data_IF_059049677592
#
_entry.id   IF_059049677592
#
_cell.length_a   1.000
_cell.length_b   1.000
_cell.length_c   1.000
_cell.angle_alpha   90.00
_cell.angle_beta   90.00
_cell.angle_gamma   90.00
#
_symmetry.space_group_name_H-M   'P 1'
#
loop_
_entity.id
_entity.type
_entity.pdbx_description
1 polymer ?
#
# COMPACT_ATOMS: atom_id res chain seq x y z
N UNK A 1 -18.10 -15.64 7.11
CA UNK A 1 -17.85 -14.36 6.37
C UNK A 1 -17.21 -13.73 7.13
N UNK A 2 -16.45 -12.56 6.35
CA UNK A 2 -15.44 -11.68 6.87
C UNK A 2 -15.96 -10.26 7.41
N UNK A 3 -15.46 -9.94 7.88
CA UNK A 3 -15.77 -8.44 8.65
C UNK A 3 -15.16 -7.12 8.76
N UNK A 4 -15.21 -5.99 9.12
CA UNK A 4 -14.23 -4.84 8.82
C UNK A 4 -15.25 -3.81 9.47
N UNK A 5 -14.53 -3.18 10.65
CA UNK A 5 -14.52 -2.32 11.06
C UNK A 5 -13.91 -1.02 10.73
N UNK A 6 -14.70 0.32 10.44
CA UNK A 6 -13.77 1.60 10.35
C UNK A 6 -13.40 2.48 11.99
N UNK A 7 -12.83 2.14 12.42
CA UNK A 7 -12.16 3.09 13.56
C UNK A 7 -11.56 4.29 13.45
N UNK A 8 -12.45 4.96 14.93
CA UNK A 8 -12.65 6.59 14.75
C UNK A 8 -12.20 7.07 15.95
N UNK A 9 -11.11 7.59 15.98
CA UNK A 9 -10.53 8.21 17.62
C UNK A 9 -11.45 8.87 18.46
N UNK A 10 -11.89 8.43 19.62
CA UNK A 10 -12.93 8.86 20.28
C UNK A 10 -14.33 8.38 20.19
N UNK A 11 -14.97 7.90 19.04
CA UNK A 11 -15.82 7.26 18.63
C UNK A 11 -16.54 5.58 18.93
N UNK A 12 -15.75 4.92 18.38
CA UNK A 12 -15.53 3.24 18.90
C UNK A 12 -13.84 2.98 18.94
N UNK A 13 -13.36 3.59 19.11
CA UNK A 13 -12.13 2.90 19.30
C UNK A 13 -12.41 2.42 21.51
N UNK A 14 -11.18 2.36 22.08
CA UNK A 14 -10.90 1.71 23.56
C UNK A 14 -11.79 0.50 23.98
N UNK A 15 -12.94 0.85 25.12
CA UNK A 15 -13.65 -0.23 25.05
C UNK A 15 -14.56 -0.62 24.02
N UNK A 16 -15.02 0.04 23.76
CA UNK A 16 -16.17 -0.68 22.58
C UNK A 16 -15.01 -1.14 21.29
N UNK A 17 -14.34 -0.79 21.22
CA UNK A 17 -13.51 -1.58 19.90
C UNK A 17 -12.98 -3.03 20.99
N UNK A 18 -12.81 -3.15 22.01
CA UNK A 18 -12.91 -4.35 22.88
C UNK A 18 -13.93 -5.38 22.65
N UNK A 19 -15.08 -4.71 23.07
CA UNK A 19 -16.33 -5.27 22.92
C UNK A 19 -16.80 -5.58 22.12
N UNK A 20 -16.40 -5.03 20.39
CA UNK A 20 -16.72 -5.09 19.44
C UNK A 20 -16.01 -6.27 18.87
N UNK A 21 -14.47 -6.82 19.16
CA UNK A 21 -13.35 -8.09 19.18
C UNK A 21 -14.27 -8.83 19.75
N UNK A 22 -14.59 -8.45 21.12
CA UNK A 22 -14.93 -10.20 21.78
C UNK A 22 -16.60 -10.42 21.66
N UNK A 23 -17.26 -9.79 21.27
CA UNK A 23 -18.58 -10.14 20.67
C UNK A 23 -18.43 -10.74 19.36
N UNK A 24 -17.91 -9.92 18.27
CA UNK A 24 -17.30 -10.97 17.12
C UNK A 24 -16.97 -12.08 16.75
N UNK A 25 -15.53 -12.35 17.98
CA UNK A 25 -14.81 -13.61 18.60
C UNK A 25 -15.85 -14.89 18.63
N UNK A 26 -17.17 -14.44 19.45
CA UNK A 26 -17.95 -15.20 19.71
C UNK A 26 -18.59 -15.64 18.93
N UNK A 27 -19.07 -15.41 18.04
CA UNK A 27 -19.40 -15.89 16.61
C UNK A 27 -19.24 -16.40 16.07
N UNK A 28 -17.71 -17.19 15.97
CA UNK A 28 -16.95 -17.95 15.64
C UNK A 28 -17.65 -19.35 15.92
N UNK A 29 -17.73 -20.50 14.57
CA UNK A 29 -17.24 -20.23 13.34
C UNK A 29 -17.37 -19.28 12.17
N UNK A 30 -18.86 -18.48 12.55
CA UNK A 30 -19.70 -17.81 11.57
C UNK A 30 -19.32 -16.60 10.85
N UNK A 31 -18.23 -16.10 11.92
CA UNK A 31 -17.56 -14.69 11.50
C UNK A 31 -16.34 -15.27 11.51
N UNK A 32 -15.52 -15.13 9.90
CA UNK A 32 -14.28 -15.66 10.10
C UNK A 32 -12.96 -15.18 10.83
N UNK A 33 -12.94 -13.92 10.43
CA UNK A 33 -12.19 -13.12 10.73
C UNK A 33 -12.81 -11.17 10.46
N UNK A 34 -11.88 -10.33 11.28
CA UNK A 34 -12.21 -9.11 11.83
C UNK A 34 -10.73 -8.03 11.11
N UNK A 35 -11.16 -7.40 9.90
CA UNK A 35 -10.74 -6.10 9.79
C UNK A 35 -10.70 -4.80 10.45
N UNK A 36 -9.76 -4.12 11.26
CA UNK A 36 -9.70 -2.80 12.19
C UNK A 36 -8.65 -2.31 10.85
N UNK A 37 -9.32 -1.29 10.41
CA UNK A 37 -8.47 0.12 9.52
C UNK A 37 -9.14 1.50 10.21
N UNK A 38 -7.73 1.91 9.97
CA UNK A 38 -8.40 3.43 10.36
C UNK A 38 -9.53 4.69 9.26
N UNK A 39 -10.10 5.29 9.94
CA UNK A 39 -10.94 6.52 9.25
C UNK A 39 -10.16 7.18 8.22
N UNK A 40 -10.46 7.09 6.82
CA UNK A 40 -10.08 7.70 6.17
C UNK A 40 -10.47 9.17 5.83
N UNK A 41 -10.07 10.04 6.04
CA UNK A 41 -10.66 11.64 5.74
C UNK A 41 -10.00 12.63 4.60
N UNK A 42 -11.01 12.40 3.69
CA UNK A 42 -10.46 13.43 2.69
C UNK A 42 -10.77 14.65 2.52
N UNK A 43 -10.26 15.76 1.39
CA UNK A 43 -10.84 17.08 1.62
C UNK A 43 -12.31 17.29 1.11
N UNK A 44 -12.91 16.56 0.52
CA UNK A 44 -13.82 16.55 -0.16
C UNK A 44 -15.25 16.20 1.04
N UNK A 45 -15.04 16.18 2.38
CA UNK A 45 -15.69 15.93 3.50
C UNK A 45 -16.65 17.48 3.57
N UNK A 46 -17.92 17.36 3.70
CA UNK A 46 -18.85 18.79 4.40
C UNK A 46 -19.53 18.20 5.06
N UNK A 47 -19.27 16.99 6.09
CA UNK A 47 -20.09 16.96 7.37
C UNK A 47 -20.01 17.50 8.52
N UNK A 48 -20.88 17.62 9.31
CA UNK A 48 -20.69 18.21 10.80
C UNK A 48 -19.52 17.36 11.54
N UNK A 49 -19.78 16.11 11.46
CA UNK A 49 -19.09 15.34 12.31
C UNK A 49 -17.79 15.50 12.17
N UNK A 50 -16.70 15.38 13.45
CA UNK A 50 -15.19 16.02 13.25
C UNK A 50 -14.77 15.04 13.35
N UNK A 51 -14.27 14.40 12.14
CA UNK A 51 -14.08 13.01 11.93
C UNK A 51 -12.21 13.20 11.62
N UNK A 52 -11.40 13.04 12.49
CA UNK A 52 -9.97 13.27 12.72
C UNK A 52 -9.12 11.65 12.78
N UNK A 53 -7.86 11.97 12.39
CA UNK A 53 -6.82 10.78 12.39
C UNK A 53 -6.27 10.36 13.85
N UNK A 54 -6.13 9.18 13.66
CA UNK A 54 -5.37 8.92 15.08
C UNK A 54 -3.82 9.56 14.98
N UNK A 55 -3.43 10.11 16.09
CA UNK A 55 -1.67 10.77 16.16
C UNK A 55 -0.95 8.62 16.43
N UNK A 56 0.13 9.34 16.42
CA UNK A 56 0.86 7.95 16.31
C UNK A 56 1.43 7.52 17.96
N UNK A 57 0.63 8.03 18.54
CA UNK A 57 0.65 7.57 20.27
C UNK A 57 -0.11 6.74 20.19
N UNK A 58 -1.96 7.71 20.04
CA UNK A 58 -2.84 6.43 19.77
C UNK A 58 -3.10 5.46 18.92
N UNK A 59 -2.60 5.73 17.38
CA UNK A 59 -1.80 4.17 16.67
C UNK A 59 -1.06 2.96 17.49
N UNK A 60 -0.27 3.51 17.47
CA UNK A 60 0.59 2.61 19.14
C UNK A 60 -0.69 1.77 20.15
N UNK A 61 -0.84 2.48 20.56
CA UNK A 61 -2.11 2.30 22.00
C UNK A 61 -2.85 0.87 21.14
N UNK A 62 -3.52 1.26 19.98
CA UNK A 62 -4.49 0.72 18.99
C UNK A 62 -3.58 -1.23 19.12
N UNK A 63 -2.27 -1.16 18.16
CA UNK A 63 -1.55 -1.73 18.15
C UNK A 63 -1.50 -2.58 18.93
N UNK A 64 -1.30 -2.07 20.35
CA UNK A 64 -0.63 -2.81 21.31
C UNK A 64 -1.92 -3.28 22.39
N UNK A 65 -3.30 -2.76 22.11
CA UNK A 65 -4.70 -3.09 22.73
C UNK A 65 -4.53 -4.74 22.06
N UNK A 66 -5.06 -4.39 20.67
CA UNK A 66 -5.31 -5.56 19.40
C UNK A 66 -4.30 -6.61 19.52
N UNK A 67 -2.85 -6.47 20.00
CA UNK A 67 -1.84 -6.87 20.01
C UNK A 67 -2.52 -8.45 20.77
N UNK A 68 -2.61 -8.01 22.28
CA UNK A 68 -3.20 -8.61 23.47
C UNK A 68 -4.27 -9.72 22.65
N UNK A 69 -5.07 -8.89 21.89
CA UNK A 69 -6.32 -10.07 21.39
C UNK A 69 -6.05 -10.75 20.77
N UNK A 70 -4.98 -10.24 19.68
CA UNK A 70 -4.23 -11.36 18.74
C UNK A 70 -4.00 -12.47 19.09
N UNK A 71 -2.78 -12.16 20.76
CA UNK A 71 -2.18 -13.52 21.18
C UNK A 71 -3.42 -14.19 21.73
N UNK A 72 -4.36 -13.60 22.10
CA UNK A 72 -5.49 -14.51 22.87
C UNK A 72 -6.40 -15.42 22.58
N UNK A 73 -6.88 -14.84 21.39
CA UNK A 73 -7.50 -15.47 20.02
C UNK A 73 -6.63 -16.75 19.42
N UNK A 74 -5.60 -16.65 18.99
CA UNK A 74 -4.38 -17.44 18.79
C UNK A 74 -4.30 -19.34 19.54
N UNK A 75 -4.45 -18.36 21.18
CA UNK A 75 -4.44 -19.68 22.00
C UNK A 75 -5.56 -20.02 22.33
N UNK A 76 -6.80 -19.48 21.71
CA UNK A 76 -8.44 -19.87 22.12
C UNK A 76 -8.82 -20.70 21.19
N UNK A 77 -8.48 -19.87 19.96
CA UNK A 77 -9.13 -20.41 18.53
C UNK A 77 -8.09 -21.19 17.43
N UNK A 78 -7.03 -20.65 17.57
CA UNK A 78 -5.85 -21.46 17.03
C UNK A 78 -5.69 -20.20 15.16
N UNK A 79 -6.19 -19.19 15.92
CA UNK A 79 -6.03 -17.87 14.84
C UNK A 79 -5.68 -16.70 15.18
N UNK A 80 -5.19 -15.68 14.70
CA UNK A 80 -4.96 -14.52 14.80
C UNK A 80 -6.55 -13.81 14.80
N UNK A 81 -7.40 -13.85 13.86
CA UNK A 81 -8.96 -13.73 14.01
C UNK A 81 -9.01 -11.95 13.41
N UNK A 82 -8.38 -11.25 14.15
CA UNK A 82 -8.07 -9.42 14.01
C UNK A 82 -7.29 -9.59 13.49
N UNK A 83 -7.52 -8.06 12.43
CA UNK A 83 -5.84 -7.79 11.94
C UNK A 83 -6.23 -6.17 11.71
N UNK A 84 -5.02 -5.55 12.00
CA UNK A 84 -5.02 -4.43 11.59
C UNK A 84 -4.17 -4.13 10.22
N UNK A 85 -5.07 -3.29 9.85
CA UNK A 85 -4.69 -2.13 8.16
C UNK A 85 -3.16 -1.59 8.60
N UNK A 86 -2.16 -1.85 7.60
CA UNK A 86 -0.89 -0.96 7.37
C UNK A 86 -1.12 -0.32 7.80
N UNK A 87 -1.87 0.90 7.93
CA UNK A 87 -1.69 2.15 8.20
C UNK A 87 -1.43 2.40 9.25
N UNK A 88 -1.67 1.56 10.47
CA UNK A 88 -1.65 1.71 11.65
C UNK A 88 0.04 1.70 11.93
N UNK A 89 0.62 0.77 11.86
CA UNK A 89 1.95 0.66 11.60
C UNK A 89 2.90 1.41 10.86
N UNK A 90 2.45 2.08 9.87
CA UNK A 90 2.80 3.31 9.45
C UNK A 90 2.70 4.68 10.49
N UNK A 91 1.59 4.40 10.61
CA UNK A 91 0.91 5.91 12.09
C UNK A 91 2.05 5.72 13.04
N UNK A 92 2.49 4.40 13.64
CA UNK A 92 3.05 4.46 14.88
C UNK A 92 4.61 4.58 14.15
N UNK A 93 4.79 4.54 13.49
CA UNK A 93 6.38 4.32 12.98
C UNK A 93 6.98 2.72 13.15
N UNK A 94 5.88 1.72 13.01
CA UNK A 94 6.29 0.11 13.47
C UNK A 94 6.31 -0.50 12.47
N UNK A 95 7.09 -1.69 11.95
CA UNK A 95 7.01 -2.37 10.94
C UNK A 95 5.91 -3.04 11.09
N UNK A 96 5.16 -3.44 9.88
CA UNK A 96 4.49 -4.74 9.97
C UNK A 96 4.62 -5.94 10.08
N UNK A 97 3.20 -6.88 11.26
CA UNK A 97 3.81 -8.27 11.44
C UNK A 97 4.22 -9.36 10.42
N UNK A 98 5.16 -10.32 10.85
CA UNK A 98 5.64 -11.63 10.10
C UNK A 98 4.59 -11.66 9.48
N UNK A 99 4.57 -12.87 8.06
CA UNK A 99 3.32 -13.31 7.30
C UNK A 99 2.65 -14.21 8.21
N UNK A 100 3.16 -15.18 9.10
CA UNK A 100 2.23 -15.67 10.41
C UNK A 100 1.02 -15.25 10.86
N UNK A 101 1.35 -14.19 11.13
CA UNK A 101 0.40 -13.47 11.79
C UNK A 101 -1.05 -13.18 11.05
N UNK A 102 -0.81 -13.44 9.37
CA UNK A 102 -1.80 -12.71 9.02
C UNK A 102 -3.15 -13.89 8.93
N UNK A 103 -2.51 -15.36 8.59
CA UNK A 103 -3.31 -16.55 8.32
C UNK A 103 -4.00 -16.87 6.99
N UNK A 104 -2.55 -16.63 6.30
CA UNK A 104 -3.22 -16.86 4.85
C UNK A 104 -3.71 -15.81 4.28
N UNK A 105 -3.94 -14.49 4.58
CA UNK A 105 -3.98 -12.78 4.18
C UNK A 105 -5.92 -12.83 4.24
N UNK A 106 -6.30 -13.17 4.70
CA UNK A 106 -8.25 -13.50 4.40
C UNK A 106 -8.60 -12.12 4.34
N UNK A 107 -7.90 -10.73 4.77
CA UNK A 107 -8.40 -9.29 4.53
C UNK A 107 -7.37 -8.15 3.82
N UNK A 108 -6.87 -9.21 2.69
CA UNK A 108 -5.73 -8.37 2.02
C UNK A 108 -6.67 -7.08 1.16
N UNK A 109 -7.77 -7.67 0.67
CA UNK A 109 -8.44 -6.84 -0.01
C UNK A 109 -8.96 -5.18 0.82
N UNK A 110 -8.73 -5.61 2.07
CA UNK A 110 -9.55 -4.48 3.49
C UNK A 110 -7.84 -3.82 3.88
N UNK A 111 -7.11 -3.09 2.66
CA UNK A 111 -5.62 -2.86 3.32
C UNK A 111 -4.69 -3.35 4.46
N UNK A 112 -5.19 -4.98 4.74
CA UNK A 112 -4.43 -5.23 5.64
C UNK A 112 -2.90 -6.73 4.85
N UNK A 113 -1.53 -6.55 5.76
CA UNK A 113 -1.12 -7.14 5.23
C UNK A 113 -0.50 -6.74 3.80
N UNK A 114 -1.12 -5.88 3.64
CA UNK A 114 -0.59 -5.59 1.48
C UNK A 114 1.11 -5.38 1.78
N UNK A 115 1.87 -4.58 2.73
CA UNK A 115 2.77 -4.38 2.70
C UNK A 115 4.33 -5.69 2.78
N UNK A 116 3.50 -6.81 3.61
CA UNK A 116 4.34 -7.90 4.52
C UNK A 116 3.91 -8.64 2.88
N UNK A 117 2.76 -9.19 1.93
CA UNK A 117 2.59 -9.95 1.28
C UNK A 117 3.57 -9.39 0.17
N UNK A 118 3.56 -7.90 -0.18
CA UNK A 118 4.51 -7.02 -0.95
C UNK A 118 6.24 -7.90 -0.45
N UNK A 119 6.73 -7.58 0.60
CA UNK A 119 7.76 -7.82 1.90
C UNK A 119 8.38 -9.41 0.68
N UNK A 120 7.33 -9.92 0.99
CA UNK A 120 7.36 -11.85 0.62
C UNK A 120 7.50 -12.01 -0.39
N UNK A 121 6.94 -11.44 -1.46
CA UNK A 121 6.98 -11.48 -2.90
C UNK A 121 8.55 -11.01 -3.33
N UNK A 122 9.10 -10.16 -2.84
CA UNK A 122 10.31 -9.74 -2.94
C UNK A 122 11.52 -10.69 -2.53
N UNK A 123 11.09 -10.86 -1.72
CA UNK A 123 12.03 -12.00 -1.06
C UNK A 123 12.45 -13.31 -1.92
N UNK A 124 11.16 -13.80 -2.47
CA UNK A 124 10.89 -15.19 -2.99
C UNK A 124 11.55 -15.04 -4.52
N UNK A 125 11.53 -13.75 -4.79
CA UNK A 125 12.19 -13.41 -6.23
C UNK A 125 13.94 -13.52 -5.94
N UNK A 126 14.07 -14.25 -6.40
CA UNK A 126 16.03 -14.80 -6.72
C UNK A 126 15.69 -14.50 -8.33
N UNK A 127 15.92 -13.27 -8.83
CA UNK A 127 16.50 -12.83 -9.67
C UNK A 127 18.26 -12.84 -10.25
N UNK A 128 18.63 -13.31 -11.52
CA UNK A 128 20.00 -13.73 -11.81
C UNK A 128 20.22 -12.93 -13.24
N UNK A 129 19.55 -11.35 -13.30
CA UNK A 129 20.00 -10.29 -14.22
C UNK A 129 21.22 -10.12 -14.72
N UNK A 130 21.62 -9.57 -15.43
CA UNK A 130 22.92 -9.01 -15.96
C UNK A 130 22.79 -7.23 -14.95
N UNK A 131 23.66 -7.27 -14.36
CA UNK A 131 24.09 -5.71 -13.60
C UNK A 131 23.93 -4.89 -15.16
N UNK A 132 23.39 -3.18 -14.80
CA UNK A 132 23.59 -2.72 -15.97
C UNK A 132 24.99 -2.68 -16.15
N UNK A 133 25.06 -2.37 -17.07
CA UNK A 133 26.86 -1.84 -17.43
C UNK A 133 27.48 -0.62 -17.59
N UNK A 134 26.19 0.47 -17.46
CA UNK A 134 26.37 1.84 -17.08
C UNK A 134 25.69 2.74 -16.70
N UNK A 135 25.80 3.61 -15.64
CA UNK A 135 25.05 3.93 -14.51
C UNK A 135 23.39 4.46 -15.34
N UNK A 136 21.99 3.89 -14.74
CA UNK A 136 20.41 3.64 -15.23
C UNK A 136 20.17 4.43 -14.14
N UNK A 137 19.10 5.33 -14.30
CA UNK A 137 18.19 5.47 -13.27
C UNK A 137 16.88 5.52 -13.06
N UNK A 138 16.44 5.02 -12.27
CA UNK A 138 15.04 5.20 -12.22
C UNK A 138 14.59 5.64 -11.52
N UNK A 139 13.06 5.95 -11.43
CA UNK A 139 12.27 6.52 -10.96
C UNK A 139 11.20 6.04 -10.36
N UNK A 140 10.64 5.61 -9.21
CA UNK A 140 9.79 4.81 -8.87
C UNK A 140 8.69 5.73 -7.73
N UNK A 141 7.70 5.56 -8.14
CA UNK A 141 6.40 6.55 -7.95
C UNK A 141 5.70 5.82 -7.00
N UNK A 142 4.77 6.19 -5.55
CA UNK A 142 4.50 5.60 -4.60
C UNK A 142 3.75 6.81 -4.01
N UNK A 143 3.16 6.24 -3.03
CA UNK A 143 2.23 6.83 -2.02
C UNK A 143 2.98 6.87 -0.37
N UNK A 144 3.15 8.35 -0.07
CA UNK A 144 4.09 8.85 1.23
C UNK A 144 4.20 7.57 2.28
N UNK A 145 3.12 6.78 2.00
CA UNK A 145 3.17 5.63 3.43
C UNK A 145 4.33 4.18 3.05
N UNK A 146 4.13 4.17 2.18
CA UNK A 146 4.94 2.97 1.50
C UNK A 146 6.73 3.43 1.25
N UNK A 147 6.34 4.82 0.94
CA UNK A 147 8.25 5.23 0.53
C UNK A 147 9.32 4.80 1.22
N UNK A 148 8.73 5.01 2.98
CA UNK A 148 10.31 4.37 3.31
C UNK A 148 10.67 2.56 3.11
N UNK A 149 9.65 1.94 2.74
CA UNK A 149 9.65 0.68 2.48
C UNK A 149 10.13 0.31 0.74
N UNK A 150 9.70 0.97 0.36
CA UNK A 150 10.87 1.10 -1.11
C UNK A 150 11.90 1.69 -1.44
N UNK A 151 12.09 2.19 -0.65
CA UNK A 151 13.72 3.07 -0.48
C UNK A 151 14.42 2.32 -0.09
N UNK A 152 13.85 1.62 1.13
CA UNK A 152 14.65 0.27 1.73
C UNK A 152 15.41 -0.94 0.99
N UNK A 153 14.18 -1.57 -0.04
CA UNK A 153 14.46 -2.05 -0.67
C UNK A 153 15.49 -1.95 -2.15
N UNK A 154 14.80 -0.68 -2.79
CA UNK A 154 16.00 -0.47 -3.82
C UNK A 154 17.13 0.03 -3.63
N UNK A 155 17.07 0.41 -1.91
CA UNK A 155 18.78 0.42 -1.09
C UNK A 155 19.37 -0.58 -1.48
N UNK A 156 19.02 -1.72 -0.73
CA UNK A 156 19.39 -3.19 -1.09
C UNK A 156 19.76 -3.33 -2.78
N UNK A 157 19.11 -3.17 -3.49
CA UNK A 157 19.38 -3.74 -5.07
C UNK A 157 20.47 -2.81 -5.40
N UNK A 158 20.47 -1.34 -5.28
CA UNK A 158 21.65 -0.90 -5.80
C UNK A 158 22.77 -1.01 -5.44
N UNK A 159 22.65 -1.55 -3.89
CA UNK A 159 24.34 -2.46 -3.45
C UNK A 159 24.59 -2.97 -3.76
N UNK A 160 23.79 -4.18 -4.60
CA UNK A 160 23.97 -5.59 -5.56
C UNK A 160 24.30 -5.38 -6.83
N UNK A 161 23.74 -3.85 -7.11
CA UNK A 161 23.90 -3.36 -8.89
C UNK A 161 24.57 -1.85 -8.68
N UNK A 162 25.67 -1.68 -8.33
CA UNK A 162 26.18 -0.36 -8.25
C UNK A 162 25.81 0.67 -9.41
N UNK A 163 25.57 0.26 -11.06
CA UNK A 163 25.11 1.06 -11.52
C UNK A 163 23.54 1.72 -11.85
N UNK A 164 22.84 1.12 -10.93
CA UNK A 164 21.94 1.26 -10.62
C UNK A 164 21.48 2.20 -9.72
N UNK A 165 20.65 3.56 -10.23
CA UNK A 165 20.21 4.27 -9.40
C UNK A 165 18.59 4.63 -9.79
N UNK A 166 18.05 4.55 -7.68
CA UNK A 166 16.74 4.29 -8.05
C UNK A 166 16.73 5.51 -7.07
N UNK A 167 15.12 6.39 -7.52
CA UNK A 167 15.05 7.59 -6.55
C UNK A 167 13.36 7.18 -6.60
N UNK A 168 13.23 6.99 -5.02
CA UNK A 168 11.66 6.73 -4.80
C UNK A 168 11.26 8.31 -4.51
N UNK A 169 9.91 8.22 -5.18
CA UNK A 169 9.23 9.17 -5.96
C UNK A 169 7.88 9.89 -4.87
N UNK A 170 7.80 9.95 -3.35
CA UNK A 170 6.64 9.65 -3.05
C UNK A 170 5.85 11.08 -3.20
N UNK A 171 4.47 10.50 -3.73
CA UNK A 171 3.35 11.42 -4.53
C UNK A 171 2.35 11.93 -3.21
N UNK A 172 2.67 13.50 -2.96
CA UNK A 172 1.60 14.19 -2.04
C UNK A 172 0.28 14.12 -2.97
N UNK A 173 -0.99 13.72 -1.73
CA UNK A 173 -2.25 13.41 -2.93
C UNK A 173 -3.22 15.02 -3.27
N UNK A 174 -2.82 15.81 -3.77
CA UNK A 174 -3.59 17.09 -3.62
C UNK A 174 -5.12 17.16 -4.02
N UNK A 175 -5.35 15.75 -4.79
CA UNK A 175 -6.62 15.20 -5.35
C UNK A 175 -7.65 15.23 -4.74
N UNK A 176 -6.84 14.12 -3.38
CA UNK A 176 -8.14 13.68 -1.83
C UNK A 176 -7.54 14.39 -0.90
N UNK A 177 -6.59 14.82 -1.11
CA UNK A 177 -6.08 16.05 0.03
C UNK A 177 -4.65 15.22 0.67
N UNK A 178 -3.70 15.58 0.91
CA UNK A 178 -2.49 15.03 1.62
C UNK A 178 -2.17 14.06 2.41
N UNK A 179 -3.57 14.08 3.61
CA UNK A 179 -3.95 13.33 4.24
C UNK A 179 -3.59 11.42 3.79
N UNK A 180 -4.60 11.84 2.31
CA UNK A 180 -4.73 10.34 1.52
C UNK A 180 -3.09 9.97 1.52
N UNK A 181 -2.34 9.05 1.91
CA UNK A 181 -1.12 8.51 1.61
C UNK A 181 -0.74 7.17 0.73
N UNK A 182 -1.86 6.61 0.71
CA UNK A 182 -1.33 5.26 -0.10
C UNK A 182 -1.64 5.54 -1.36
N UNK A 183 -0.73 4.30 -2.06
CA UNK A 183 -0.46 4.22 -3.57
C UNK A 183 -1.42 4.22 -4.54
N UNK A 184 -2.62 2.99 -3.84
CA UNK A 184 -3.92 2.92 -4.44
C UNK A 184 -4.54 3.92 -4.68
N UNK A 185 -4.63 5.28 -4.33
CA UNK A 185 -5.17 6.36 -4.48
C UNK A 185 -4.71 8.06 -4.96
N UNK A 186 -3.56 7.43 -5.95
CA UNK A 186 -2.71 8.74 -6.56
C UNK A 186 -3.66 9.06 -7.98
N UNK A 187 -3.37 10.06 -8.07
CA UNK A 187 -4.15 10.84 -9.38
C UNK A 187 -2.95 10.48 -10.62
N UNK A 188 -3.35 10.82 -11.78
CA UNK A 188 -2.35 10.75 -12.52
C UNK A 188 -2.15 12.48 -12.40
N UNK A 189 -3.19 13.44 -12.35
CA UNK A 189 -2.00 14.82 -12.06
C UNK A 189 -1.50 14.98 -10.92
N UNK A 190 -1.23 14.69 -9.93
CA UNK A 190 -0.39 14.47 -8.69
C UNK A 190 0.93 13.66 -9.15
N UNK A 191 0.71 12.10 -9.72
CA UNK A 191 1.91 11.67 -9.93
C UNK A 191 2.64 12.34 -11.04
N UNK A 192 1.81 13.02 -12.10
CA UNK A 192 2.27 13.91 -13.77
C UNK A 192 3.29 15.45 -12.56
N UNK A 193 2.76 15.59 -11.77
CA UNK A 193 2.77 17.20 -11.02
C UNK A 193 4.28 16.74 -10.59
N UNK A 194 4.78 15.07 -9.81
CA UNK A 194 5.43 15.26 -9.06
C UNK A 194 6.69 14.72 -10.15
N UNK A 195 6.64 13.81 -11.50
CA UNK A 195 7.83 13.92 -11.74
C UNK A 195 8.34 14.86 -12.50
N UNK A 196 7.14 15.99 -12.91
CA UNK A 196 7.83 17.07 -13.69
C UNK A 196 8.64 18.21 -12.96
N UNK A 197 8.61 18.16 -11.72
CA UNK A 197 9.09 18.80 -10.44
C UNK A 197 10.64 18.22 -10.03
N UNK A 198 10.38 16.39 -10.27
CA UNK A 198 11.64 16.18 -10.17
C UNK A 198 12.89 16.55 -10.82
N UNK A 199 14.07 17.24 -10.53
CA UNK A 199 14.36 17.68 -11.20
C UNK A 199 15.89 16.22 -11.54
N UNK A 200 16.88 16.18 -12.57
CA UNK A 200 18.21 15.19 -12.62
C UNK A 200 17.22 13.99 -13.62
N UNK A 201 18.80 13.25 -13.81
CA UNK A 201 18.75 11.98 -14.89
C UNK A 201 17.44 10.92 -14.72
N UNK A 202 16.96 10.46 -15.62
CA UNK A 202 15.74 9.43 -15.58
C UNK A 202 16.39 8.77 -16.96
N UNK A 203 16.03 7.28 -16.90
CA UNK A 203 15.95 6.39 -17.88
C UNK A 203 14.83 5.39 -17.88
N UNK A 204 14.12 5.56 -17.04
CA UNK A 204 12.87 5.02 -16.57
C UNK A 204 12.11 5.29 -15.17
N UNK A 205 10.87 5.32 -15.60
CA UNK A 205 9.87 5.30 -14.39
C UNK A 205 8.78 4.14 -14.09
N UNK A 206 8.95 3.52 -13.08
CA UNK A 206 8.10 2.61 -12.40
C UNK A 206 6.93 3.42 -11.67
N UNK A 207 5.19 2.87 -11.76
CA UNK A 207 4.45 3.35 -11.11
C UNK A 207 3.55 2.54 -10.16
N UNK A 208 3.01 2.08 -9.38
CA UNK A 208 2.14 1.83 -8.89
C UNK A 208 0.78 1.25 -9.90
N UNK A 209 0.93 -0.21 -9.65
CA UNK A 209 0.14 -0.94 -10.62
C UNK A 209 -1.42 -0.36 -9.82
N UNK A 210 -1.67 -0.45 -8.68
CA UNK A 210 -2.54 0.00 -8.12
C UNK A 210 -3.54 1.65 -7.55
N UNK A 211 -2.53 2.35 -8.31
CA UNK A 211 -3.60 4.05 -8.91
C UNK A 211 -3.76 3.85 -10.04
N UNK A 212 -4.24 2.05 -10.87
CA UNK A 212 -4.41 2.17 -11.94
C UNK A 212 -6.03 1.60 -11.50
N UNK A 213 -7.27 2.19 -12.19
CA UNK A 213 -8.25 0.92 -11.99
C UNK A 213 -8.67 -0.34 -12.60
N UNK A 214 -8.39 -1.00 -12.10
CA UNK A 214 -8.41 -2.92 -11.97
C UNK A 214 -8.61 -3.21 -13.50
N UNK A 215 -8.00 -3.89 -14.15
CA UNK A 215 -7.77 -3.78 -15.83
C UNK A 215 -8.51 -2.97 -16.73
N UNK A 216 -7.80 -1.91 -16.32
CA UNK A 216 -7.95 -0.26 -17.02
C UNK A 216 -6.62 0.29 -17.32
N UNK A 217 -6.40 0.99 -18.11
CA UNK A 217 -4.64 1.90 -17.87
C UNK A 217 -5.07 3.05 -17.42
N UNK A 218 -5.88 3.38 -16.47
CA UNK A 218 -6.95 4.57 -16.40
C UNK A 218 -7.25 5.04 -14.49
N UNK A 219 -6.34 6.11 -14.38
CA UNK A 219 -6.15 6.44 -12.91
C UNK A 219 -7.29 6.87 -12.42
N UNK A 220 -7.76 7.36 -11.54
CA UNK A 220 -9.22 8.03 -10.98
C UNK A 220 -9.34 9.40 -11.34
N UNK A 221 -8.84 10.08 -11.64
CA UNK A 221 -9.11 11.68 -12.10
C UNK A 221 -9.31 11.47 -13.32
N UNK A 222 -9.60 9.98 -14.51
CA UNK A 222 -9.89 9.57 -15.69
C UNK A 222 -8.75 9.94 -16.67
N UNK A 223 -7.43 10.19 -16.08
CA UNK A 223 -6.44 10.63 -16.47
C UNK A 223 -5.63 8.87 -17.19
N UNK A 224 -5.27 8.59 -18.62
CA UNK A 224 -5.14 7.54 -19.22
C UNK A 224 -3.52 7.61 -18.65
N UNK A 225 -3.16 6.30 -18.84
CA UNK A 225 -1.82 6.09 -18.67
C UNK A 225 -1.08 6.42 -20.05
N UNK A 226 -1.59 5.95 -21.27
CA UNK A 226 -1.09 6.21 -22.48
C UNK A 226 -1.07 8.46 -22.63
N UNK A 227 -1.57 8.84 -22.14
CA UNK A 227 -1.67 10.22 -21.66
C UNK A 227 -0.59 10.75 -20.79
N UNK A 228 -0.44 10.00 -19.64
CA UNK A 228 0.99 9.86 -19.39
C UNK A 228 2.41 9.85 -19.87
N UNK A 229 2.07 8.87 -20.77
CA UNK A 229 3.51 8.37 -21.02
C UNK A 229 3.71 9.22 -22.23
N UNK A 230 2.49 10.05 -22.71
CA UNK A 230 2.96 10.99 -23.80
C UNK A 230 3.99 11.91 -23.41
N UNK A 231 3.61 12.25 -22.17
CA UNK A 231 4.46 13.58 -21.40
C UNK A 231 6.01 13.31 -21.60
N UNK A 232 6.24 12.06 -21.32
CA UNK A 232 7.82 11.61 -21.13
C UNK A 232 8.29 10.45 -22.47
N UNK A 233 7.75 11.07 -23.65
CA UNK A 233 8.16 10.16 -24.64
C UNK A 233 9.41 9.45 -24.81
N UNK A 234 10.16 10.15 -24.78
CA UNK A 234 11.90 8.96 -24.51
C UNK A 234 12.06 8.00 -23.20
N UNK A 235 10.64 8.62 -22.11
CA UNK A 235 11.04 7.96 -21.05
C UNK A 235 9.80 6.70 -21.21
N UNK A 236 10.44 5.40 -20.91
CA UNK A 236 9.47 4.32 -20.48
C UNK A 236 9.07 4.73 -19.27
N UNK A 237 7.50 3.87 -19.29
CA UNK A 237 6.69 3.44 -18.08
C UNK A 237 6.10 3.05 -17.56
N UNK A 238 6.50 2.08 -16.51
CA UNK A 238 5.52 0.60 -16.76
C UNK A 238 5.19 0.49 -15.27
N UNK A 239 3.66 0.03 -14.78
CA UNK A 239 3.32 -0.51 -14.17
C UNK A 239 3.94 -1.34 -13.04
N UNK A 240 3.86 -1.40 -11.82
CA UNK A 240 4.30 -2.55 -10.81
C UNK A 240 3.44 -2.92 -9.79
N UNK A 241 3.21 -4.10 -9.74
CA UNK A 241 2.20 -4.94 -8.93
C UNK A 241 2.73 -5.37 -7.22
N UNK A 242 3.28 -6.36 -7.70
CA UNK A 242 4.45 -6.89 -6.44
C UNK A 242 5.30 -6.69 -5.93
N UNK A 243 6.00 -7.12 -4.98
CA UNK A 243 7.45 -7.33 -4.49
C UNK A 243 7.79 -7.64 -5.28
N UNK A 244 8.26 -9.11 -6.01
CA UNK A 244 8.52 -9.93 -6.93
C UNK A 244 8.88 -9.02 -7.95
N UNK A 245 8.04 -8.43 -8.87
CA UNK A 245 8.06 -7.37 -10.21
C UNK A 245 8.83 -6.46 -9.70
N UNK A 246 8.42 -5.67 -8.98
CA UNK A 246 9.12 -4.70 -8.12
C UNK A 246 11.33 -5.06 -8.05
N UNK A 247 11.11 -6.08 -7.83
CA UNK A 247 12.31 -6.46 -7.68
C UNK A 247 13.25 -6.60 -9.31
N UNK A 248 12.28 -7.43 -9.88
CA UNK A 248 12.60 -7.99 -11.26
C UNK A 248 12.26 -6.05 -12.38
N UNK A 249 11.78 -5.40 -12.17
CA UNK A 249 12.08 -3.83 -12.73
C UNK A 249 13.31 -3.36 -12.20
N UNK A 250 13.34 -3.23 -11.33
CA UNK A 250 14.78 -2.63 -10.50
C UNK A 250 15.67 -3.83 -11.42
N UNK A 251 16.22 -4.86 -11.37
CA UNK A 251 17.31 -5.55 -11.74
C UNK A 251 17.44 -5.68 -13.33
N UNK A 252 16.61 -5.63 -14.21
CA UNK A 252 16.69 -5.56 -15.65
C UNK A 252 15.53 -5.11 -16.07
N UNK A 253 15.08 -3.44 -16.13
CA UNK A 253 13.71 -2.22 -16.78
C UNK A 253 14.36 -2.84 -18.01
N UNK A 254 15.36 -2.80 -18.41
CA UNK A 254 14.92 -2.94 -20.14
C UNK A 254 14.34 -4.20 -20.50
N UNK A 255 14.43 -5.40 -20.11
CA UNK A 255 13.49 -6.54 -20.85
C UNK A 255 11.94 -7.07 -19.73
N UNK A 256 11.90 -6.29 -18.79
CA UNK A 256 10.72 -5.78 -17.92
C UNK A 256 9.62 -5.27 -18.53
N UNK A 257 8.52 -5.76 -18.46
CA UNK A 257 7.48 -5.45 -19.15
C UNK A 257 6.20 -6.42 -17.79
N UNK A 258 5.35 -5.20 -17.42
CA UNK A 258 4.10 -6.13 -16.80
C UNK A 258 3.30 -6.63 -17.79
N UNK A 259 3.06 -7.75 -17.14
CA UNK A 259 1.86 -9.14 -17.91
C UNK A 259 0.66 -8.60 -17.29
N UNK A 260 -0.38 -7.72 -17.57
CA UNK A 260 -1.31 -7.44 -16.74
C UNK A 260 -2.24 -8.64 -16.89
N UNK A 261 -2.89 -9.23 -15.77
CA UNK A 261 -3.41 -10.43 -15.56
C UNK A 261 -4.83 -10.14 -15.30
N UNK A 262 -5.77 -10.43 -16.39
CA UNK A 262 -7.11 -9.58 -15.75
C UNK A 262 -7.65 -10.44 -14.51
N UNK A 263 -6.85 -10.99 -13.60
CA UNK A 263 -7.28 -11.79 -12.55
C UNK A 263 -6.30 -10.97 -11.44
N UNK A 264 -7.28 -10.42 -10.58
CA UNK A 264 -6.83 -10.09 -9.10
C UNK A 264 -6.38 -8.83 -8.78
N UNK A 265 -6.54 -7.35 -9.01
CA UNK A 265 -6.88 -7.05 -7.04
C UNK A 265 -8.21 -6.05 -7.18
N UNK A 266 -9.10 -6.55 -6.24
CA UNK A 266 -9.70 -5.72 -5.99
C UNK A 266 -9.67 -4.45 -4.77
N UNK A 267 -8.99 -3.60 -5.29
CA UNK A 267 -9.10 -2.40 -3.97
C UNK A 267 -9.79 -2.23 -3.90
N UNK A 268 -10.36 -2.09 -2.46
CA UNK A 268 -11.74 -1.42 -1.99
C UNK A 268 -12.13 -0.34 -3.03
N UNK A 269 -13.27 -0.98 -3.24
CA UNK A 269 -14.19 -0.01 -4.52
C UNK A 269 -14.04 1.12 -4.23
N UNK A 270 -13.34 2.39 -5.46
CA UNK A 270 -13.52 3.51 -5.76
C UNK A 270 -14.71 3.92 -5.68
N UNK A 271 -16.13 3.26 -5.46
CA UNK A 271 -17.43 3.48 -5.33
C UNK A 271 -17.62 4.42 -4.12
N UNK A 272 -16.48 4.41 -3.02
CA UNK A 272 -16.38 5.46 -2.14
C UNK A 272 -16.01 6.65 -2.53
N UNK A 273 -15.32 6.88 -3.60
CA UNK A 273 -14.45 8.14 -4.17
C UNK A 273 -14.54 8.90 -5.30
N UNK A 274 -15.33 7.73 -6.43
CA UNK A 274 -15.72 8.09 -7.89
C UNK A 274 -17.77 8.65 -7.52
N UNK A 275 -17.65 10.05 -8.37
CA UNK A 275 -18.74 10.28 -8.03
C UNK A 275 -20.04 9.15 -8.96
#
# INVERSE_FOLDING_TARGET
>A
YHTQVVLCPGINDGEELERTIRELAERSPSVLSLAIVPVGVTKYRSDPVPLRRFTREEAEGIIESVGQWQEKLRHEIGKTFVYLGDEFYFMAGREVPKAEYYDGFPQLDNGIGLTRSFLCDWETCIFHGKSYEEPFYLDVISGTSVAPVLERLAGEEMLRQPNLKVRVLPVDNEYFGTSVNVSGLLTGEDILRTLERADGRRDGILIPESALRSGEDIFLDDMTLEFLRGHFPDIRIEPVQTGAEYRRALSDFRSYHESRSSAAYMWQSNAGYTK
#
